data_IF_692855905458
#
_entry.id   IF_692855905458
#
_cell.length_a   1.000
_cell.length_b   1.000
_cell.length_c   1.000
_cell.angle_alpha   90.00
_cell.angle_beta   90.00
_cell.angle_gamma   90.00
#
_symmetry.space_group_name_H-M   'P 1'
#
loop_
_entity.id
_entity.type
_entity.pdbx_description
1 polymer ?
#
# COMPACT_ATOMS: atom_id res chain seq x y z
N UNK A 1 24.46 26.87 17.33
CA UNK A 1 23.61 25.25 17.37
C UNK A 1 22.71 24.61 16.07
N UNK A 2 23.57 24.07 15.59
CA UNK A 2 22.61 23.40 14.37
C UNK A 2 21.81 22.37 14.68
N UNK A 3 20.66 22.93 14.29
CA UNK A 3 19.31 21.70 15.09
C UNK A 3 19.84 20.29 13.88
N UNK A 4 19.84 19.30 14.58
CA UNK A 4 19.78 17.80 14.04
C UNK A 4 18.43 17.73 13.54
N UNK A 5 18.24 17.78 12.16
CA UNK A 5 16.82 17.65 11.86
C UNK A 5 16.58 15.77 12.26
N UNK A 6 16.11 15.46 12.61
CA UNK A 6 15.68 13.97 13.27
C UNK A 6 14.55 13.37 11.86
N UNK A 7 15.54 12.62 11.25
CA UNK A 7 15.15 11.74 9.56
C UNK A 7 14.09 11.31 10.13
N UNK A 8 12.56 11.90 9.34
CA UNK A 8 11.18 11.40 9.93
C UNK A 8 11.71 9.87 9.35
N UNK A 9 11.03 8.36 10.51
CA UNK A 9 11.00 7.42 10.40
C UNK A 9 10.91 6.86 8.53
N UNK A 10 12.11 6.01 7.68
CA UNK A 10 11.62 5.82 6.50
C UNK A 10 10.19 5.57 5.86
N UNK A 11 9.30 4.72 7.26
CA UNK A 11 7.92 3.93 6.61
C UNK A 11 7.17 4.98 7.43
N UNK A 12 6.91 5.63 7.55
CA UNK A 12 5.77 6.74 8.11
C UNK A 12 4.86 7.03 6.95
N UNK A 13 3.34 6.53 7.03
CA UNK A 13 2.27 6.55 6.46
C UNK A 13 1.88 8.65 6.92
N UNK A 14 1.67 8.18 5.48
CA UNK A 14 1.34 10.19 5.32
C UNK A 14 -0.23 10.59 4.39
N UNK A 15 -0.22 11.67 4.86
CA UNK A 15 -1.56 12.07 3.70
C UNK A 15 -2.77 11.67 4.46
N UNK A 16 -3.47 11.10 3.38
CA UNK A 16 -4.96 9.73 3.48
C UNK A 16 -4.37 9.21 4.98
N UNK A 17 -3.46 8.27 4.62
CA UNK A 17 -2.99 7.38 5.57
C UNK A 17 -2.44 7.93 7.43
N UNK A 18 -1.88 9.05 6.80
CA UNK A 18 -1.55 9.41 7.98
C UNK A 18 -2.53 9.51 9.45
N UNK A 19 -1.53 9.05 10.38
CA UNK A 19 -1.85 8.04 11.76
C UNK A 19 -2.21 6.78 11.91
N UNK A 20 -1.65 6.36 11.15
CA UNK A 20 -1.83 4.52 10.72
C UNK A 20 -0.99 4.27 11.68
N UNK A 21 0.37 4.30 11.73
CA UNK A 21 1.17 3.91 12.59
C UNK A 21 0.87 4.24 14.23
N UNK A 22 0.64 5.60 14.24
CA UNK A 22 -0.04 5.17 15.66
C UNK A 22 -0.94 4.10 15.80
N UNK A 23 -1.98 3.86 15.23
CA UNK A 23 -3.20 3.32 15.28
C UNK A 23 -2.78 1.52 15.76
N UNK A 24 -1.76 1.35 14.48
CA UNK A 24 -1.02 0.22 14.16
C UNK A 24 -0.19 -0.17 15.54
N UNK A 25 0.21 0.75 16.04
CA UNK A 25 1.44 0.94 17.41
C UNK A 25 0.02 0.81 19.09
N UNK A 26 -1.00 1.62 18.61
CA UNK A 26 -1.73 1.33 20.16
C UNK A 26 -2.50 -0.18 19.89
N UNK A 27 -1.97 -0.38 21.39
CA UNK A 27 -2.37 -1.86 21.65
C UNK A 27 -3.71 -1.93 22.28
N UNK A 28 -4.58 -0.69 22.01
CA UNK A 28 -6.15 -0.73 22.43
C UNK A 28 -6.73 -1.61 21.33
N UNK A 29 -5.87 -1.90 20.41
CA UNK A 29 -6.63 -2.65 19.17
C UNK A 29 -6.15 -4.20 19.37
N UNK A 30 -5.89 -4.73 20.96
CA UNK A 30 -5.48 -6.08 20.93
C UNK A 30 -4.25 -6.44 19.99
N UNK A 31 -3.75 -5.41 19.32
CA UNK A 31 -2.49 -5.62 18.88
C UNK A 31 -1.58 -4.79 19.81
N UNK A 32 -0.90 -6.11 20.83
CA UNK A 32 0.26 -5.16 21.34
C UNK A 32 0.92 -6.41 21.32
N UNK A 33 2.36 -6.10 20.24
CA UNK A 33 3.82 -7.20 20.33
C UNK A 33 4.16 -6.44 21.53
N UNK A 34 3.60 -7.27 22.74
CA UNK A 34 4.00 -7.10 24.34
C UNK A 34 5.18 -8.18 24.40
N UNK A 35 5.06 -9.41 23.57
CA UNK A 35 6.03 -10.04 23.71
C UNK A 35 7.53 -10.31 22.78
N UNK A 36 8.89 -10.10 23.92
CA UNK A 36 10.39 -10.81 23.29
C UNK A 36 9.82 -11.86 22.37
N UNK A 37 10.12 -11.87 21.10
CA UNK A 37 10.41 -13.56 20.39
C UNK A 37 11.35 -14.12 20.78
N UNK A 38 11.38 -14.60 21.74
CA UNK A 38 12.08 -15.62 21.76
C UNK A 38 11.91 -16.64 20.45
N UNK A 39 13.13 -17.29 19.73
CA UNK A 39 13.00 -17.84 19.01
C UNK A 39 12.12 -19.55 19.25
N UNK A 40 11.96 -19.68 20.17
CA UNK A 40 11.42 -21.04 20.56
C UNK A 40 10.04 -20.82 21.17
N UNK A 41 9.39 -19.73 21.78
CA UNK A 41 8.49 -19.14 21.20
C UNK A 41 7.44 -18.33 20.78
N UNK A 42 7.81 -18.09 19.24
CA UNK A 42 7.14 -17.52 18.55
C UNK A 42 6.05 -18.31 17.61
N UNK A 43 6.64 -19.89 17.71
CA UNK A 43 5.49 -20.71 17.57
C UNK A 43 4.05 -20.72 18.55
N UNK A 44 4.34 -20.14 19.93
CA UNK A 44 3.47 -20.44 20.75
C UNK A 44 2.37 -19.28 21.00
N UNK A 45 3.21 -17.72 20.91
CA UNK A 45 2.94 -16.50 21.38
C UNK A 45 1.97 -16.40 20.23
N UNK A 46 2.41 -15.85 19.51
CA UNK A 46 2.30 -15.12 18.06
C UNK A 46 0.31 -15.58 17.79
N UNK A 47 0.00 -16.61 18.21
CA UNK A 47 -1.46 -17.24 18.19
C UNK A 47 -2.01 -17.03 19.30
N UNK A 48 -1.79 -16.60 20.35
CA UNK A 48 -2.64 -16.51 21.62
C UNK A 48 -3.65 -14.89 22.13
N UNK A 49 -2.95 -13.90 21.09
CA UNK A 49 -4.02 -13.06 20.93
C UNK A 49 -4.26 -12.93 19.70
N UNK A 50 -5.38 -13.19 19.25
CA UNK A 50 -5.94 -12.83 17.76
C UNK A 50 -6.30 -11.64 18.27
N UNK A 51 -5.52 -10.28 17.29
CA UNK A 51 -5.79 -9.11 17.12
C UNK A 51 -6.79 -9.24 16.64
N UNK A 52 -8.29 -8.33 17.22
CA UNK A 52 -9.42 -7.79 16.78
C UNK A 52 -9.04 -7.30 15.39
N UNK A 53 -9.21 -7.86 14.50
CA UNK A 53 -9.00 -7.29 12.92
C UNK A 53 -10.18 -6.06 12.61
N UNK A 54 -11.29 -6.87 13.13
CA UNK A 54 -12.63 -5.74 12.79
C UNK A 54 -12.02 -4.13 13.15
N UNK A 55 -11.84 -4.39 14.97
CA UNK A 55 -11.79 -3.20 15.14
C UNK A 55 -10.85 -2.66 14.71
N UNK A 56 -9.48 -3.10 14.52
CA UNK A 56 -8.27 -2.48 13.86
C UNK A 56 -9.02 -1.76 12.31
N UNK A 57 -9.32 -2.85 11.54
CA UNK A 57 -9.91 -2.48 10.60
C UNK A 57 -11.10 -1.15 10.10
N UNK A 58 -11.47 -0.89 11.09
CA UNK A 58 -12.49 0.03 11.65
C UNK A 58 -11.75 1.29 11.82
N UNK A 59 -10.33 1.12 12.58
CA UNK A 59 -9.84 2.43 13.74
C UNK A 59 -9.23 2.77 12.19
N UNK A 60 -8.57 2.10 11.00
CA UNK A 60 -7.80 2.49 9.85
C UNK A 60 -8.69 3.43 9.12
N UNK A 61 -9.75 2.61 8.53
CA UNK A 61 -10.54 3.61 7.66
C UNK A 61 -11.61 4.60 8.61
N UNK A 62 -11.89 4.81 9.71
CA UNK A 62 -11.90 5.85 10.17
C UNK A 62 -11.20 7.02 10.14
N UNK A 63 -9.80 6.34 10.07
CA UNK A 63 -8.66 7.02 9.75
C UNK A 63 -8.88 8.16 8.68
N UNK A 64 -8.97 7.40 7.53
CA UNK A 64 -8.86 7.72 5.87
C UNK A 64 -9.79 8.37 5.71
N UNK A 65 -11.49 8.66 6.64
CA UNK A 65 -12.31 9.49 6.60
C UNK A 65 -11.67 10.63 7.20
N UNK A 66 -11.64 10.35 8.00
CA UNK A 66 -11.18 11.75 9.22
C UNK A 66 -10.18 12.68 8.35
N UNK A 67 -9.11 11.91 7.80
CA UNK A 67 -7.97 12.40 7.32
C UNK A 67 -8.59 13.14 5.45
N UNK A 68 -9.78 12.41 5.26
CA UNK A 68 -10.35 13.10 4.11
C UNK A 68 -10.72 14.19 3.97
N UNK A 69 -11.89 14.42 4.80
CA UNK A 69 -12.76 15.44 5.53
C UNK A 69 -11.92 16.63 5.68
N UNK A 70 -10.47 16.58 6.12
CA UNK A 70 -10.26 17.70 6.42
C UNK A 70 -9.26 18.11 5.24
N UNK A 71 -8.98 17.31 4.14
CA UNK A 71 -8.21 17.48 3.07
C UNK A 71 -8.78 18.31 2.12
N UNK A 72 -10.00 18.91 1.74
CA UNK A 72 -10.51 19.28 0.67
C UNK A 72 -10.26 19.13 -0.48
N UNK A 73 -11.01 17.65 -0.71
CA UNK A 73 -10.28 16.51 -1.53
C UNK A 73 -11.05 17.27 -2.82
N UNK A 74 -12.35 17.84 -2.97
CA UNK A 74 -13.23 18.14 -4.04
C UNK A 74 -12.81 19.43 -5.33
N UNK A 75 -11.52 19.88 -4.89
CA UNK A 75 -10.31 20.61 -5.71
C UNK A 75 -9.28 19.99 -6.12
N UNK A 76 -8.34 18.79 -5.41
CA UNK A 76 -7.39 18.33 -5.13
C UNK A 76 -7.32 17.11 -6.25
N UNK A 77 -8.15 16.38 -5.69
CA UNK A 77 -8.44 15.07 -6.27
C UNK A 77 -7.62 14.46 -7.74
N UNK A 78 -7.27 14.34 -7.69
CA UNK A 78 -6.24 13.91 -9.32
C UNK A 78 -6.95 12.99 -10.30
N UNK A 79 -7.17 13.25 -11.44
CA UNK A 79 -8.51 12.72 -12.55
C UNK A 79 -7.46 11.29 -12.58
N UNK A 80 -6.27 11.18 -12.48
CA UNK A 80 -5.21 9.70 -12.59
C UNK A 80 -5.59 8.55 -11.81
N UNK A 81 -5.85 8.90 -10.53
CA UNK A 81 -6.06 8.10 -9.54
C UNK A 81 -6.75 7.26 -10.45
N UNK A 82 -6.62 5.59 -10.18
CA UNK A 82 -7.56 4.34 -10.24
C UNK A 82 -7.55 4.09 -12.08
N UNK A 83 -6.15 4.99 -13.13
CA UNK A 83 -6.40 4.78 -14.28
C UNK A 83 -4.79 3.66 -14.41
N UNK A 84 -5.54 2.56 -15.01
CA UNK A 84 -4.49 1.44 -15.46
C UNK A 84 -4.14 2.41 -16.88
N UNK A 85 -2.76 2.17 -16.77
CA UNK A 85 -1.63 2.76 -17.04
C UNK A 85 -0.11 1.62 -17.54
N UNK A 86 0.24 1.66 -18.85
CA UNK A 86 2.08 1.37 -19.10
C UNK A 86 2.83 2.53 -19.08
N UNK A 87 3.38 2.68 -17.98
CA UNK A 87 4.59 3.52 -18.11
C UNK A 87 5.82 2.84 -17.90
N UNK A 88 5.95 2.85 -19.38
CA UNK A 88 7.28 2.25 -19.93
C UNK A 88 8.96 2.69 -19.39
N UNK A 89 8.83 4.33 -19.34
CA UNK A 89 10.21 5.22 -19.03
C UNK A 89 10.64 4.40 -17.43
N UNK A 90 11.94 4.79 -18.34
CA UNK A 90 13.27 4.05 -17.23
C UNK A 90 14.76 4.36 -17.53
N UNK A 91 15.13 5.19 -16.42
CA UNK A 91 16.60 5.04 -16.48
C UNK A 91 16.84 4.09 -16.01
N UNK A 92 17.45 3.23 -16.59
CA UNK A 92 18.17 1.56 -16.27
C UNK A 92 19.51 1.89 -14.99
N UNK A 93 20.37 2.77 -15.08
CA UNK A 93 21.69 2.93 -14.75
C UNK A 93 21.48 3.66 -12.93
N UNK A 94 19.83 4.14 -13.14
CA UNK A 94 19.86 4.83 -11.24
C UNK A 94 18.68 4.15 -11.00
N UNK A 95 17.91 3.16 -11.64
CA UNK A 95 16.35 2.61 -11.15
C UNK A 95 16.91 1.41 -10.17
N UNK A 96 16.10 1.37 -8.85
CA UNK A 96 15.87 0.61 -8.39
C UNK A 96 15.39 -0.95 -8.38
N UNK A 97 15.48 -2.33 -8.26
CA UNK A 97 15.26 -3.27 -9.08
C UNK A 97 13.42 -3.72 -9.36
N UNK A 98 13.28 -2.99 -7.50
CA UNK A 98 11.77 -2.72 -8.06
C UNK A 98 10.89 -2.35 -9.53
N UNK A 99 11.71 -1.10 -9.54
CA UNK A 99 11.19 -0.29 -10.87
C UNK A 99 11.74 -0.58 -11.69
N UNK A 100 13.09 -1.28 -11.95
CA UNK A 100 13.26 -2.15 -13.08
C UNK A 100 12.56 -3.52 -13.49
N UNK A 101 11.74 -4.10 -12.26
CA UNK A 101 10.85 -5.07 -12.59
C UNK A 101 9.36 -4.66 -13.21
N UNK A 102 9.05 -3.12 -12.81
CA UNK A 102 7.50 -2.86 -12.89
C UNK A 102 7.54 -2.77 -14.74
N UNK A 103 8.85 -1.77 -14.96
CA UNK A 103 8.89 -1.83 -16.67
C UNK A 103 9.11 -2.67 -17.48
N UNK A 104 9.98 -3.76 -16.88
CA UNK A 104 10.48 -4.70 -17.77
C UNK A 104 8.74 -5.89 -18.03
N UNK A 105 7.90 -5.95 -16.89
CA UNK A 105 6.75 -6.51 -16.68
C UNK A 105 5.63 -5.78 -17.69
N UNK A 106 5.43 -4.10 -17.95
CA UNK A 106 4.76 -3.34 -18.84
C UNK A 106 5.30 -3.29 -20.11
N UNK A 107 6.59 -3.23 -20.75
CA UNK A 107 7.25 -3.62 -21.58
C UNK A 107 6.24 -4.97 -22.41
N UNK A 108 6.34 -6.30 -21.75
CA UNK A 108 5.89 -7.02 -22.64
C UNK A 108 4.10 -7.62 -22.18
N UNK A 109 3.97 -5.98 -21.67
CA UNK A 109 2.34 -6.32 -21.37
C UNK A 109 1.83 -5.33 -22.45
N UNK A 110 2.57 -4.80 -23.80
CA UNK A 110 1.75 -4.25 -25.19
C UNK A 110 1.16 -5.25 -25.43
N UNK A 111 -0.08 -4.84 -26.18
CA UNK A 111 -1.52 -5.44 -26.82
C UNK A 111 -1.13 -6.69 -27.43
N UNK A 112 -0.25 -7.01 -27.73
CA UNK A 112 0.33 -8.48 -28.83
C UNK A 112 1.66 -9.28 -27.46
N UNK A 113 1.40 -8.76 -26.80
CA UNK A 113 2.76 -9.09 -25.84
C UNK A 113 2.20 -10.30 -25.21
N UNK A 114 3.32 -11.43 -24.27
CA UNK A 114 2.71 -12.65 -23.57
C UNK A 114 2.13 -11.94 -22.02
N UNK A 115 2.12 -10.94 -21.68
CA UNK A 115 1.73 -10.30 -20.55
C UNK A 115 0.55 -9.32 -20.47
N UNK A 116 -0.27 -9.72 -21.53
CA UNK A 116 -1.58 -8.77 -21.62
C UNK A 116 -2.23 -8.87 -20.27
N UNK A 117 -2.90 -7.59 -19.95
CA UNK A 117 -3.74 -7.62 -18.79
C UNK A 117 -2.76 -7.23 -18.04
N UNK A 118 -1.56 -6.51 -17.97
CA UNK A 118 -0.48 -6.10 -16.50
C UNK A 118 -0.43 -4.53 -16.64
N UNK A 119 -0.23 -3.86 -15.77
CA UNK A 119 0.04 -2.14 -15.60
C UNK A 119 0.85 -2.06 -14.45
N UNK A 120 1.09 -1.10 -14.41
CA UNK A 120 2.13 -0.08 -13.41
C UNK A 120 2.28 0.93 -12.79
N UNK A 121 2.51 0.75 -11.55
CA UNK A 121 2.64 2.64 -11.03
C UNK A 121 0.82 2.78 -11.21
N UNK A 122 -0.30 2.47 -11.05
CA UNK A 122 -1.56 2.79 -10.66
C UNK A 122 -1.59 3.94 -9.73
N UNK A 123 -2.14 5.33 -9.56
CA UNK A 123 -1.99 5.92 -8.68
C UNK A 123 -3.24 5.88 -8.10
N UNK A 124 -3.02 5.74 -6.82
CA UNK A 124 -4.37 5.04 -5.76
C UNK A 124 -4.49 6.27 -4.50
N UNK A 125 -4.35 7.71 -4.32
CA UNK A 125 -4.11 8.34 -3.04
C UNK A 125 -3.84 10.20 -3.63
N UNK A 126 -3.49 10.28 -4.93
CA UNK A 126 -2.99 11.50 -5.23
C UNK A 126 -4.19 12.46 -4.74
N UNK A 127 -3.81 13.62 -4.04
CA UNK A 127 -4.84 14.66 -3.87
C UNK A 127 -6.18 14.32 -3.09
N UNK A 128 -6.41 13.07 -2.21
CA UNK A 128 -7.15 12.67 -1.48
C UNK A 128 -6.85 13.91 -0.20
N UNK A 129 -5.75 14.06 0.37
CA UNK A 129 -5.76 14.73 1.59
C UNK A 129 -4.78 15.81 1.10
N UNK A 130 -3.60 16.20 0.65
CA UNK A 130 -2.98 17.37 0.07
C UNK A 130 -2.24 17.54 -1.27
N UNK A 131 -2.72 18.60 -2.29
CA UNK A 131 -1.57 18.20 -3.74
C UNK A 131 -0.88 17.86 -3.73
N UNK A 132 -0.05 18.11 -2.84
CA UNK A 132 1.42 18.17 -2.54
C UNK A 132 1.85 16.92 -1.71
N UNK A 133 1.02 16.28 -0.76
CA UNK A 133 1.56 14.78 0.34
C UNK A 133 0.63 13.84 -0.98
N UNK A 134 1.23 12.39 -0.49
CA UNK A 134 0.90 11.06 -1.36
C UNK A 134 0.54 11.12 -2.84
N UNK A 135 1.89 11.83 -3.37
CA UNK A 135 1.67 11.97 -5.01
C UNK A 135 2.28 10.86 -5.34
N UNK A 136 2.72 9.51 -4.36
CA UNK A 136 3.63 8.74 -4.77
C UNK A 136 2.90 7.92 -4.63
N UNK A 137 1.93 7.45 -3.77
CA UNK A 137 1.21 6.09 -3.18
C UNK A 137 0.40 5.50 -4.24
N UNK A 138 1.67 4.64 -5.37
CA UNK A 138 1.14 4.08 -6.59
C UNK A 138 1.01 2.86 -6.34
N UNK A 139 0.52 1.54 -6.77
CA UNK A 139 0.17 -0.01 -6.91
C UNK A 139 1.78 -0.10 -7.83
N UNK A 140 2.13 -0.62 -7.14
CA UNK A 140 3.22 -1.03 -8.30
C UNK A 140 3.21 -1.83 -9.15
N UNK A 141 2.08 -2.75 -9.27
CA UNK A 141 1.39 -3.51 -10.45
C UNK A 141 0.38 -3.85 -9.96
N UNK A 142 -0.40 -3.76 -11.33
CA UNK A 142 -1.83 -4.46 -11.40
C UNK A 142 -2.18 -5.52 -12.43
N UNK A 143 -2.40 -6.80 -12.13
CA UNK A 143 -2.87 -7.68 -12.99
C UNK A 143 -4.44 -8.22 -13.09
N UNK A 144 -4.86 -7.95 -14.33
CA UNK A 144 -6.58 -7.98 -14.92
C UNK A 144 -6.47 -9.55 -15.42
N UNK A 145 -7.11 -10.34 -13.66
CA UNK A 145 -7.08 -11.77 -14.01
C UNK A 145 -8.89 -12.15 -14.75
N UNK A 146 -9.68 -11.05 -14.65
CA UNK A 146 -10.51 -10.93 -15.39
C UNK A 146 -10.66 -10.29 -15.66
N UNK A 147 -11.60 -9.37 -17.42
CA UNK A 147 -11.62 -8.09 -17.94
C UNK A 147 -12.81 -7.56 -17.10
N UNK A 148 -12.60 -6.41 -16.83
CA UNK A 148 -13.34 -5.36 -15.84
C UNK A 148 -13.83 -5.80 -14.93
N UNK A 149 -13.28 -7.11 -13.71
CA UNK A 149 -14.07 -7.87 -12.97
C UNK A 149 -13.25 -8.11 -11.81
N UNK A 150 -11.68 -8.88 -11.64
CA UNK A 150 -10.74 -9.14 -11.56
C UNK A 150 -9.31 -8.47 -11.20
N UNK A 151 -8.74 -7.85 -10.42
CA UNK A 151 -7.79 -7.81 -10.42
C UNK A 151 -6.58 -8.23 -9.11
N UNK A 152 -5.41 -8.74 -9.24
CA UNK A 152 -4.36 -8.04 -8.62
C UNK A 152 -3.67 -7.07 -8.15
N UNK A 153 -3.88 -6.41 -7.20
CA UNK A 153 -2.80 -5.38 -6.55
C UNK A 153 -1.42 -6.03 -6.16
N UNK A 154 -0.45 -5.64 -6.26
CA UNK A 154 0.91 -6.12 -6.44
C UNK A 154 2.01 -5.12 -6.14
N UNK A 155 2.54 -5.40 -4.92
CA UNK A 155 3.98 -4.45 -3.93
C UNK A 155 4.81 -5.46 -4.43
N UNK A 156 6.14 -4.84 -4.73
CA UNK A 156 6.97 -5.43 -5.01
C UNK A 156 7.90 -4.97 -3.88
N UNK A 157 8.76 -6.35 -3.46
CA UNK A 157 9.72 -6.06 -2.02
C UNK A 157 11.03 -6.76 -2.65
N UNK A 158 11.82 -6.22 -3.82
CA UNK A 158 12.63 -6.88 -4.19
C UNK A 158 14.28 -6.50 -3.66
N UNK A 159 14.36 -5.24 -2.78
CA UNK A 159 15.60 -4.99 -2.12
C UNK A 159 15.25 -4.97 -1.02
N UNK A 160 16.94 -5.26 -0.09
CA UNK A 160 17.21 -5.61 1.35
C UNK A 160 16.46 -4.49 1.84
N UNK A 161 16.90 -3.37 0.97
CA UNK A 161 15.86 -1.63 1.80
C UNK A 161 14.77 -1.60 1.63
N UNK A 162 13.73 -2.39 1.11
CA UNK A 162 12.48 -2.24 1.24
C UNK A 162 11.12 -2.51 1.95
N UNK A 163 11.78 -2.29 3.25
CA UNK A 163 11.32 -2.32 4.41
C UNK A 163 10.94 -3.51 5.14
N UNK A 164 10.00 -3.87 5.49
CA UNK A 164 10.03 -5.56 6.41
C UNK A 164 8.32 -5.64 6.25
N UNK A 165 8.10 -7.26 5.81
CA UNK A 165 7.08 -7.80 5.41
C UNK A 165 5.86 -7.25 6.47
N UNK A 166 5.74 -6.93 7.49
CA UNK A 166 4.68 -5.89 8.30
C UNK A 166 4.27 -4.69 8.04
N UNK A 167 5.38 -4.22 7.06
CA UNK A 167 5.33 -2.98 6.66
C UNK A 167 4.73 -3.07 5.22
N UNK A 168 5.34 -3.78 4.09
CA UNK A 168 4.71 -4.05 3.25
C UNK A 168 3.32 -4.86 3.15
N UNK A 169 2.77 -5.19 4.64
CA UNK A 169 1.38 -6.21 4.83
C UNK A 169 0.46 -4.75 4.56
N UNK A 170 0.96 -3.27 5.85
CA UNK A 170 0.29 -2.56 5.45
C UNK A 170 0.05 -1.43 4.63
N UNK A 171 1.52 -1.43 3.88
CA UNK A 171 1.44 -0.83 2.32
C UNK A 171 0.32 -1.33 1.45
N UNK A 172 0.21 -2.89 0.86
CA UNK A 172 -0.53 -3.36 0.15
C UNK A 172 -2.19 -3.11 0.82
N UNK A 173 -2.06 -3.63 1.96
CA UNK A 173 -3.66 -3.18 2.70
C UNK A 173 -4.04 -1.79 2.44
N UNK A 174 -3.09 -0.88 2.39
CA UNK A 174 -3.79 0.29 2.17
C UNK A 174 -4.22 0.81 0.71
N UNK A 175 -4.00 0.32 0.14
CA UNK A 175 -4.47 -0.29 -1.21
C UNK A 175 -6.02 -0.40 -1.66
N UNK A 176 -6.26 -1.20 -0.52
CA UNK A 176 -7.41 -2.33 -0.73
C UNK A 176 -8.60 -1.15 0.22
N UNK A 177 -7.57 -0.66 1.33
CA UNK A 177 -8.57 0.11 1.96
C UNK A 177 -9.38 1.66 1.07
N UNK A 178 -8.01 2.27 0.24
CA UNK A 178 -8.34 3.32 -0.39
C UNK A 178 -9.37 2.63 -1.44
N UNK A 179 -9.11 1.77 -2.08
CA UNK A 179 -10.10 1.17 -2.98
C UNK A 179 -11.90 0.99 -2.17
N UNK A 180 -11.71 0.35 -0.92
CA UNK A 180 -13.39 -0.09 -0.37
C UNK A 180 -13.85 1.39 -0.23
N UNK A 181 -12.77 2.63 0.20
CA UNK A 181 -13.09 3.89 0.58
C UNK A 181 -13.73 4.32 -0.98
N UNK A 182 -13.29 4.31 -1.97
CA UNK A 182 -13.83 4.65 -3.70
C UNK A 182 -15.45 4.28 -3.53
N UNK A 183 -15.45 3.26 -2.78
CA UNK A 183 -16.96 2.33 -2.99
C UNK A 183 -17.86 3.05 -1.59
N UNK A 184 -17.80 3.28 -0.74
CA UNK A 184 -18.56 3.88 0.76
C UNK A 184 -18.67 5.69 1.02
N UNK A 185 -17.65 6.06 0.69
CA UNK A 185 -17.80 7.23 0.29
C UNK A 185 -18.87 8.25 -0.92
N UNK A 186 -19.37 8.69 -0.49
CA UNK A 186 -20.56 9.57 -1.59
C UNK A 186 -19.44 10.67 -2.31
N UNK A 187 -18.86 11.11 -2.06
CA UNK A 187 -18.19 12.55 -3.24
C UNK A 187 -17.41 11.39 -3.71
N UNK A 188 -16.60 10.37 -3.15
CA UNK A 188 -15.98 9.54 -4.33
C UNK A 188 -16.59 8.93 -5.40
N UNK A 189 -17.97 8.66 -4.72
CA UNK A 189 -18.43 7.33 -5.71
C UNK A 189 -19.38 8.58 -6.87
N UNK A 190 -19.54 9.71 -6.76
CA UNK A 190 -20.06 10.61 -7.21
C UNK A 190 -18.49 11.21 -8.52
N UNK A 191 -17.48 11.30 -7.84
CA UNK A 191 -16.33 12.06 -8.59
C UNK A 191 -15.80 10.59 -9.88
N UNK A 192 -16.33 9.22 -9.05
CA UNK A 192 -15.91 7.80 -10.11
C UNK A 192 -17.20 7.71 -10.87
N UNK A 193 -17.97 8.38 -10.96
CA UNK A 193 -19.48 7.59 -11.28
C UNK A 193 -19.21 7.32 -12.93
N UNK A 194 -18.36 8.13 -13.16
CA UNK A 194 -18.52 8.43 -14.86
C UNK A 194 -16.94 7.40 -14.86
N UNK A 195 -16.73 6.41 -14.23
CA UNK A 195 -15.32 6.01 -14.48
C UNK A 195 -15.07 5.95 -15.79
N UNK A 196 -13.62 5.96 -16.54
CA UNK A 196 -13.82 5.55 -18.20
C UNK A 196 -12.83 4.13 -17.96
N UNK A 197 -13.16 3.63 -19.43
CA UNK A 197 -12.12 2.26 -19.63
C UNK A 197 -10.90 2.21 -18.72
N UNK A 198 -9.87 3.40 -19.15
CA UNK A 198 -9.09 3.58 -18.38
C UNK A 198 -9.33 2.93 -16.22
N UNK A 199 -10.20 3.85 -16.51
CA UNK A 199 -10.11 3.55 -14.81
C UNK A 199 -11.27 2.02 -14.32
N UNK A 200 -11.87 1.30 -14.87
CA UNK A 200 -12.37 -0.24 -14.99
C UNK A 200 -12.09 -0.87 -13.82
N UNK A 201 -10.98 -0.51 -13.12
CA UNK A 201 -10.39 -1.09 -12.04
C UNK A 201 -11.54 -0.89 -11.03
N UNK A 202 -11.90 0.81 -10.78
CA UNK A 202 -13.05 0.69 -9.93
C UNK A 202 -14.39 0.09 -10.10
N UNK A 203 -14.83 -0.42 -11.43
CA UNK A 203 -15.74 -1.35 -11.45
C UNK A 203 -15.47 -2.89 -10.87
N UNK A 204 -14.79 -3.35 -10.28
CA UNK A 204 -13.86 -4.66 -10.10
C UNK A 204 -15.03 -5.00 -8.83
N UNK A 205 -15.04 -6.43 -9.67
CA UNK A 205 -16.34 -7.11 -8.54
C UNK A 205 -15.23 -7.87 -7.06
N UNK A 206 -13.53 -8.13 -7.36
CA UNK A 206 -13.12 -8.83 -6.88
C UNK A 206 -11.53 -8.06 -6.70
N UNK A 207 -10.96 -7.34 -5.72
CA UNK A 207 -9.41 -7.25 -5.91
C UNK A 207 -8.92 -8.50 -4.71
N UNK A 208 -7.88 -8.96 -5.63
CA UNK A 208 -6.60 -9.35 -3.92
C UNK A 208 -5.12 -8.60 -4.02
N UNK A 209 -4.68 -9.00 -3.01
CA UNK A 209 -3.84 -8.10 -2.44
C UNK A 209 -2.64 -9.16 -1.93
N UNK A 210 -1.32 -8.33 -2.50
CA UNK A 210 -0.38 -9.50 -3.12
C UNK A 210 0.66 -8.63 -2.72
N UNK A 211 1.91 -8.82 -1.83
CA UNK A 211 3.01 -8.89 -1.85
C UNK A 211 4.12 -9.99 -2.39
N UNK A 212 4.77 -9.38 -3.52
CA UNK A 212 5.80 -10.06 -4.61
C UNK A 212 6.98 -9.85 -3.75
N UNK A 213 7.88 -10.76 -3.07
CA UNK A 213 8.83 -10.69 -2.82
C UNK A 213 9.96 -12.20 -2.79
N UNK A 214 10.80 -12.46 -2.92
CA UNK A 214 11.78 -13.30 -2.41
C UNK A 214 11.89 -14.32 -1.34
N UNK A 215 12.08 -15.38 -1.59
CA UNK A 215 11.45 -16.16 -0.18
C UNK A 215 12.59 -15.67 1.22
N UNK A 216 13.76 -15.19 0.85
CA UNK A 216 14.63 -14.30 1.80
C UNK A 216 13.74 -12.97 2.82
N UNK A 217 13.13 -12.34 2.04
CA UNK A 217 12.24 -11.23 2.21
C UNK A 217 11.28 -11.45 3.11
N UNK A 218 10.87 -13.34 3.46
CA UNK A 218 9.72 -13.39 3.98
C UNK A 218 10.09 -14.46 5.26
N UNK A 219 11.44 -14.56 5.53
CA UNK A 219 12.53 -15.61 6.27
C UNK A 219 12.40 -14.85 7.84
N UNK A 220 12.12 -15.23 8.89
CA UNK A 220 11.87 -14.74 10.31
C UNK A 220 13.47 -14.93 10.73
N UNK A 221 14.43 -15.16 10.72
CA UNK A 221 15.78 -15.30 10.88
C UNK A 221 15.98 -14.42 11.28
N UNK A 222 16.39 -12.90 10.41
CA UNK A 222 16.77 -11.85 11.15
C UNK A 222 16.08 -10.70 10.83
N UNK A 223 14.85 -10.40 9.67
CA UNK A 223 13.90 -9.43 9.28
C UNK A 223 13.18 -8.90 10.45
N UNK A 224 11.82 -10.04 10.51
CA UNK A 224 10.62 -9.79 11.07
C UNK A 224 11.10 -9.39 12.39
N UNK A 225 12.22 -10.27 13.32
CA UNK A 225 12.55 -9.17 14.78
C UNK A 225 12.81 -7.91 14.75
N UNK A 226 13.77 -7.79 13.74
CA UNK A 226 14.54 -6.44 13.94
C UNK A 226 13.15 -5.18 13.41
N UNK A 227 12.44 -5.82 12.34
CA UNK A 227 11.42 -4.32 11.59
C UNK A 227 9.97 -4.47 13.21
N UNK A 228 9.87 -5.31 13.69
CA UNK A 228 9.44 -4.86 14.75
C UNK A 228 9.51 -4.20 15.75
N UNK A 229 11.36 -4.41 16.53
CA UNK A 229 12.11 -3.68 17.69
C UNK A 229 12.07 -2.40 17.14
N UNK A 230 12.41 -2.03 15.74
CA UNK A 230 12.69 -0.28 15.28
C UNK A 230 11.16 0.38 15.25
N UNK A 231 9.95 -0.72 14.93
CA UNK A 231 8.81 0.13 15.07
C UNK A 231 8.30 0.54 16.23
N UNK A 232 8.79 -0.21 17.01
CA UNK A 232 7.74 -0.11 18.71
C UNK A 232 9.23 0.69 19.46
N UNK A 233 10.61 0.86 18.78
CA UNK A 233 11.23 1.79 19.42
C UNK A 233 11.44 3.57 19.03
N UNK A 234 10.53 3.81 18.14
CA UNK A 234 10.31 5.36 17.56
C UNK A 234 9.13 5.85 17.94
#
# INVERSE_FOLDING_TARGET
MKKKMTKTPRNKFTGILGGWDEIIRCGECGFSLHVPIDSKSAERVAYRAIPDLGSLFAKLLNQIEKNFSVGNPSENLAVSNWRLRLAPDLDEDKSPLEKRLEKRFVELSKPTGPLAGWFNQIPAASGYFDPRKNRKNSIDLVYETRTGKEYEFIELKLDPTSGWPFYATFEILSYGFLFLFTRIDPELQKRFEDATEEQRVLKAEKIRLIVLAPESYFSESEQGVRGLEEFQGS
#
